data_IF_798319220963
#
_entry.id   IF_798319220963
#
_cell.length_a   1.000
_cell.length_b   1.000
_cell.length_c   1.000
_cell.angle_alpha   90.00
_cell.angle_beta   90.00
_cell.angle_gamma   90.00
#
_symmetry.space_group_name_H-M   'P 1'
#
loop_
_entity.id
_entity.type
_entity.pdbx_description
1 polymer ?
#
# COMPACT_ATOMS: atom_id res chain seq x y z
N UNK A 1 -22.44 -23.77 -2.66
CA UNK A 1 -21.00 -23.60 -2.88
C UNK A 1 -20.52 -22.02 -2.33
N UNK A 2 -19.50 -22.23 -1.66
CA UNK A 2 -19.00 -20.81 -1.23
C UNK A 2 -17.85 -20.22 -1.96
N UNK A 3 -17.98 -19.37 -2.96
CA UNK A 3 -16.95 -18.71 -3.91
C UNK A 3 -15.71 -18.28 -2.83
N UNK A 4 -14.59 -19.08 -2.72
CA UNK A 4 -13.05 -18.72 -2.43
C UNK A 4 -13.06 -17.32 -3.21
N UNK A 5 -13.67 -16.24 -2.70
CA UNK A 5 -12.92 -15.15 -2.98
C UNK A 5 -11.31 -14.77 -3.12
N UNK A 6 -10.35 -15.22 -3.89
CA UNK A 6 -9.11 -15.23 -4.12
C UNK A 6 -8.84 -13.94 -3.75
N UNK A 7 -8.60 -12.76 -2.86
CA UNK A 7 -8.54 -11.29 -2.56
C UNK A 7 -6.96 -11.39 -3.45
N UNK A 8 -7.17 -10.63 -4.53
CA UNK A 8 -6.21 -10.31 -5.29
C UNK A 8 -5.35 -9.01 -4.65
N UNK A 9 -3.69 -9.32 -4.39
CA UNK A 9 -3.14 -8.46 -3.84
C UNK A 9 -3.13 -7.23 -4.76
N UNK A 10 -3.03 -5.79 -2.91
CA UNK A 10 -2.78 -4.35 -3.64
C UNK A 10 -1.35 -4.18 -3.67
N UNK A 11 -0.76 -3.47 -4.80
CA UNK A 11 0.32 -2.97 -4.58
C UNK A 11 -0.03 -1.45 -3.41
N UNK A 12 0.55 -0.35 -3.21
CA UNK A 12 0.34 1.09 -2.52
C UNK A 12 0.15 1.74 -3.63
N UNK A 13 0.32 1.34 -5.23
CA UNK A 13 0.00 2.20 -6.00
C UNK A 13 -1.43 2.42 -6.33
N UNK A 14 -1.84 1.29 -6.13
CA UNK A 14 -3.25 0.47 -6.59
C UNK A 14 -4.09 1.22 -5.40
N UNK A 15 -3.92 1.01 -4.17
CA UNK A 15 -4.28 1.77 -3.18
C UNK A 15 -4.82 3.34 -3.39
N UNK A 16 -3.73 4.07 -3.34
CA UNK A 16 -3.85 5.10 -3.67
C UNK A 16 -4.68 5.94 -5.03
N UNK A 17 -4.28 5.13 -6.19
CA UNK A 17 -5.10 5.27 -7.37
C UNK A 17 -6.84 4.72 -7.56
N UNK A 18 -7.22 3.76 -6.39
CA UNK A 18 -8.41 3.66 -6.09
C UNK A 18 -9.10 4.37 -5.37
N UNK A 19 -8.78 5.39 -3.95
CA UNK A 19 -8.76 6.89 -3.94
C UNK A 19 -8.61 7.76 -4.66
N UNK A 20 -8.16 8.07 -5.49
CA UNK A 20 -8.33 9.23 -6.78
C UNK A 20 -6.95 9.94 -5.98
N UNK A 21 -5.86 9.37 -5.09
CA UNK A 21 -5.00 9.78 -4.66
C UNK A 21 -3.76 10.11 -4.96
N UNK A 22 -2.97 11.42 -5.39
CA UNK A 22 -1.81 11.55 -5.64
C UNK A 22 -0.66 10.99 -4.63
N UNK A 23 0.60 11.04 -4.50
CA UNK A 23 1.70 10.36 -3.96
C UNK A 23 1.82 11.35 -2.63
N UNK A 24 1.67 12.37 -2.20
CA UNK A 24 1.75 13.53 -1.25
C UNK A 24 0.52 13.01 -0.45
N UNK A 25 -1.21 13.35 -0.63
CA UNK A 25 -2.06 13.05 -0.19
C UNK A 25 -2.04 11.53 0.58
N UNK A 26 -1.63 11.20 -0.63
CA UNK A 26 -1.46 8.98 0.43
C UNK A 26 -0.52 8.76 1.55
N UNK A 27 0.50 9.96 1.29
CA UNK A 27 1.63 10.05 2.37
C UNK A 27 1.39 10.80 3.54
N UNK A 28 0.52 12.07 3.26
CA UNK A 28 -0.05 12.36 4.17
C UNK A 28 -1.11 12.01 5.10
N UNK A 29 -2.02 10.95 4.44
CA UNK A 29 -2.77 10.16 5.34
C UNK A 29 -2.28 9.53 6.29
N UNK A 30 -0.87 8.95 5.81
CA UNK A 30 -0.35 7.99 6.85
C UNK A 30 0.64 8.86 7.53
N UNK A 31 0.64 9.90 7.84
CA UNK A 31 1.74 10.85 8.53
C UNK A 31 3.27 10.66 7.99
N UNK A 32 3.45 10.70 6.51
CA UNK A 32 4.96 10.66 6.02
C UNK A 32 5.09 11.11 4.98
N UNK A 33 6.08 11.90 4.33
CA UNK A 33 6.03 12.18 3.03
C UNK A 33 5.97 12.10 1.74
N UNK A 34 5.62 12.47 0.71
CA UNK A 34 5.34 11.96 -0.61
C UNK A 34 6.49 11.22 -1.16
N UNK A 35 7.77 11.17 -0.57
CA UNK A 35 9.19 10.88 -1.23
C UNK A 35 8.94 9.67 0.03
N UNK A 36 8.43 9.69 0.98
CA UNK A 36 8.46 8.23 1.93
C UNK A 36 7.86 7.04 0.65
N UNK A 37 6.18 7.28 1.24
CA UNK A 37 5.25 7.05 -0.15
C UNK A 37 5.90 6.45 -1.15
N UNK A 38 6.22 7.52 -2.00
CA UNK A 38 6.79 6.88 -3.34
C UNK A 38 8.23 5.59 -3.38
N UNK A 39 8.73 6.16 -2.17
CA UNK A 39 9.84 4.86 -1.73
C UNK A 39 9.72 3.67 -1.66
N UNK A 40 8.37 3.25 -0.72
CA UNK A 40 7.73 2.45 -0.75
C UNK A 40 7.11 1.62 -2.04
N UNK A 41 6.20 2.09 -2.87
CA UNK A 41 5.73 1.72 -4.16
C UNK A 41 6.94 1.36 -5.11
N UNK A 42 7.70 1.88 -5.05
CA UNK A 42 8.97 1.50 -5.55
C UNK A 42 9.84 0.35 -4.56
N UNK A 43 9.78 -0.56 -4.08
CA UNK A 43 10.27 -1.00 -2.54
C UNK A 43 11.95 -0.60 -2.03
N UNK A 44 11.49 0.23 -2.36
CA UNK A 44 13.02 0.72 -2.18
C UNK A 44 13.65 0.71 -0.30
N UNK A 45 12.43 1.63 0.35
CA UNK A 45 12.22 1.20 1.61
C UNK A 45 10.84 0.76 2.51
N UNK A 46 10.62 0.54 3.78
CA UNK A 46 9.39 -0.39 3.90
C UNK A 46 8.61 0.23 5.16
N UNK A 47 7.24 0.16 5.01
CA UNK A 47 6.62 0.58 6.47
C UNK A 47 6.81 0.18 7.80
N UNK A 48 7.17 0.99 9.07
CA UNK A 48 6.92 0.28 10.32
C UNK A 48 5.88 -0.15 10.60
N UNK A 49 5.80 -0.94 11.90
CA UNK A 49 4.21 -1.27 12.70
C UNK A 49 3.60 -0.26 12.82
N UNK A 50 3.63 0.67 13.34
CA UNK A 50 2.61 2.07 12.86
C UNK A 50 1.78 2.42 11.79
N UNK A 51 2.77 2.81 10.99
CA UNK A 51 2.83 3.14 9.70
C UNK A 51 1.64 2.09 9.02
N UNK A 52 1.99 0.48 8.78
CA UNK A 52 1.23 -0.34 8.39
C UNK A 52 -0.14 -0.20 9.05
N UNK A 53 -0.18 -0.04 10.79
CA UNK A 53 -1.69 -0.33 10.73
C UNK A 53 -2.20 1.22 10.28
N UNK A 54 -1.57 2.53 10.26
CA UNK A 54 -2.22 3.39 9.63
C UNK A 54 -2.44 3.68 8.43
N UNK A 55 -1.88 2.53 7.44
CA UNK A 55 -2.05 2.15 5.95
C UNK A 55 -3.31 1.02 5.94
N UNK A 56 -3.56 0.24 6.91
CA UNK A 56 -4.79 -0.32 7.45
C UNK A 56 -6.28 0.18 7.22
N UNK A 57 -6.14 1.67 8.24
CA UNK A 57 -6.99 1.41 8.41
C UNK A 57 -7.20 2.83 7.65
N UNK A 58 -6.63 3.34 6.94
CA UNK A 58 -6.83 4.54 5.62
C UNK A 58 -7.06 4.18 4.65
N UNK A 59 -7.02 2.93 3.89
CA UNK A 59 -7.10 2.22 2.95
C UNK A 59 -7.91 0.98 3.18
N UNK A 60 -8.70 1.06 3.82
CA UNK A 60 -9.34 -0.12 4.63
C UNK A 60 -9.08 -1.92 4.04
N UNK A 61 -8.02 -2.29 4.05
CA UNK A 61 -7.28 -2.88 3.58
C UNK A 61 -6.29 -4.10 5.20
N UNK A 62 -6.02 -4.81 5.29
CA UNK A 62 -5.02 -5.84 5.69
C UNK A 62 -3.67 -6.05 5.41
N UNK A 63 -2.70 -5.87 5.93
CA UNK A 63 -1.02 -6.14 5.68
C UNK A 63 -1.25 -7.39 4.85
N UNK A 64 -1.86 -8.58 4.97
CA UNK A 64 -1.87 -9.47 3.91
C UNK A 64 -2.58 -9.03 2.75
N UNK A 65 -3.25 -8.23 2.28
CA UNK A 65 -4.29 -7.67 1.14
C UNK A 65 -3.14 -7.02 0.63
N UNK A 66 -1.20 -6.75 1.27
CA UNK A 66 -0.46 -5.46 0.37
C UNK A 66 0.22 -6.66 0.14
N UNK A 67 0.95 -6.17 -1.10
CA UNK A 67 2.11 -6.57 -2.28
C UNK A 67 2.92 -5.53 -1.99
N UNK A 68 4.15 -5.73 -1.31
CA UNK A 68 5.67 -4.28 -1.19
C UNK A 68 6.65 -5.20 -1.94
N UNK A 69 6.68 -6.29 -2.99
CA UNK A 69 7.73 -6.88 -3.60
C UNK A 69 7.03 -6.25 -5.04
N UNK A 70 7.73 -5.70 -6.45
CA UNK A 70 7.67 -5.90 -7.11
C UNK A 70 8.20 -7.10 -7.93
N UNK A 71 8.12 -7.69 -8.71
CA UNK A 71 9.04 -8.76 -9.78
C UNK A 71 10.15 -8.11 -10.27
N UNK A 72 11.41 -8.54 -9.78
CA UNK A 72 12.36 -8.65 -9.95
C UNK A 72 12.54 -9.73 -10.88
N UNK A 73 12.00 -10.14 -11.91
CA UNK A 73 13.08 -11.48 -12.80
C UNK A 73 14.32 -10.75 -13.23
N UNK A 74 15.42 -11.13 -12.21
CA UNK A 74 16.68 -10.98 -13.06
C UNK A 74 17.10 -11.62 -13.64
#
# INVERSE_FOLDING_TARGET
MGVKVVKEPYTLKMLRAKHDLTQAEAGKKVGVSAYVWHNWEKAKTFPNIPQLQRIEKEFDVTYNDIIFLTNNNG
#
